data_IF_980222375900
#
_entry.id   IF_980222375900
#
_cell.length_a   1.000
_cell.length_b   1.000
_cell.length_c   1.000
_cell.angle_alpha   90.00
_cell.angle_beta   90.00
_cell.angle_gamma   90.00
#
_symmetry.space_group_name_H-M   'P 1'
#
loop_
_entity.id
_entity.type
_entity.pdbx_description
1 polymer ?
#
# COMPACT_ATOMS: atom_id res chain seq x y z
N UNK A 1 -4.58 -18.94 26.46
CA UNK A 1 -3.47 -17.92 26.12
C UNK A 1 -3.45 -16.92 25.14
N UNK A 2 -4.84 -16.15 25.03
CA UNK A 2 -5.48 -15.73 23.84
C UNK A 2 -5.78 -14.25 24.10
N UNK A 3 -4.91 -13.46 25.43
CA UNK A 3 -5.29 -11.97 25.17
C UNK A 3 -3.98 -11.37 24.64
N UNK A 4 -3.27 -12.01 24.46
CA UNK A 4 -1.87 -11.44 22.94
C UNK A 4 -2.58 -10.62 21.65
N UNK A 5 -3.45 -11.74 21.06
CA UNK A 5 -3.82 -11.57 20.00
C UNK A 5 -5.43 -10.52 20.08
N UNK A 6 -5.79 -10.23 20.93
CA UNK A 6 -7.41 -9.64 21.16
C UNK A 6 -6.25 -8.13 20.96
N UNK A 7 -5.49 -7.66 21.20
CA UNK A 7 -4.62 -6.60 21.32
C UNK A 7 -4.42 -5.94 20.51
N UNK A 8 -4.12 -6.25 18.95
CA UNK A 8 -3.54 -6.01 17.79
C UNK A 8 -4.89 -5.51 17.27
N UNK A 9 -5.82 -5.50 17.59
CA UNK A 9 -7.57 -4.94 17.03
C UNK A 9 -8.01 -3.89 17.51
N UNK A 10 -7.26 -3.29 18.57
CA UNK A 10 -7.46 -1.87 18.77
C UNK A 10 -7.29 -0.63 17.95
N UNK A 11 -8.24 0.11 17.64
CA UNK A 11 -8.21 1.24 16.41
C UNK A 11 -6.85 1.96 17.10
N UNK A 12 -5.72 2.59 16.20
CA UNK A 12 -4.63 2.70 16.66
C UNK A 12 -4.15 4.51 16.77
N UNK A 13 -5.86 4.78 17.37
CA UNK A 13 -6.04 6.49 17.28
C UNK A 13 -5.56 6.86 18.79
N UNK A 14 -4.90 6.19 19.55
CA UNK A 14 -4.72 6.84 20.52
C UNK A 14 -3.38 6.68 20.57
N UNK A 15 -2.11 6.59 20.10
CA UNK A 15 -0.75 6.11 19.81
C UNK A 15 -0.74 7.27 18.42
N UNK A 16 -1.49 7.38 17.45
CA UNK A 16 -1.13 8.84 16.38
C UNK A 16 -1.12 10.00 17.47
N UNK A 17 -2.79 10.14 18.22
CA UNK A 17 -2.49 11.27 19.12
C UNK A 17 -1.77 11.66 19.97
N UNK A 18 -0.91 10.55 20.78
CA UNK A 18 0.07 10.82 21.03
C UNK A 18 1.52 10.83 20.46
N UNK A 19 1.59 10.82 19.79
CA UNK A 19 2.31 10.76 18.69
C UNK A 19 2.47 12.48 18.33
N UNK A 20 1.35 12.70 17.77
CA UNK A 20 1.18 14.10 17.07
C UNK A 20 1.15 15.34 18.35
N UNK A 21 0.96 14.61 19.62
CA UNK A 21 1.08 15.53 20.72
C UNK A 21 2.89 15.60 21.35
N UNK A 22 3.48 14.55 21.12
CA UNK A 22 4.74 14.62 20.93
C UNK A 22 5.45 14.96 20.03
N UNK A 23 5.40 15.40 18.64
CA UNK A 23 5.81 16.24 17.57
C UNK A 23 5.21 17.70 18.06
N UNK A 24 4.48 18.02 18.38
CA UNK A 24 3.91 19.45 18.82
C UNK A 24 4.49 19.86 20.10
N UNK A 25 4.78 18.82 21.33
CA UNK A 25 5.45 19.41 22.27
C UNK A 25 7.07 19.65 21.56
N UNK A 26 7.52 18.58 20.67
CA UNK A 26 8.98 18.90 20.52
C UNK A 26 9.14 20.07 19.09
N UNK A 27 8.34 20.48 18.24
CA UNK A 27 8.38 21.70 17.60
C UNK A 27 6.98 22.37 17.38
N UNK A 28 7.30 23.23 18.52
CA UNK A 28 5.65 24.03 19.01
C UNK A 28 5.59 25.10 17.42
N UNK A 29 5.00 25.75 17.19
CA UNK A 29 4.29 26.32 16.39
C UNK A 29 4.80 27.80 16.87
N UNK A 30 5.25 28.79 16.43
CA UNK A 30 5.33 30.27 16.79
C UNK A 30 4.11 31.15 16.13
N UNK A 31 3.96 32.23 16.64
CA UNK A 31 2.94 32.77 16.84
C UNK A 31 2.53 33.36 14.81
N UNK A 32 1.52 32.68 14.45
CA UNK A 32 1.18 32.81 13.71
C UNK A 32 1.47 33.95 13.08
N UNK A 33 1.82 34.75 11.38
CA UNK A 33 0.72 35.96 10.90
C UNK A 33 -0.38 35.52 10.63
N UNK A 34 -0.84 36.81 10.54
CA UNK A 34 -2.60 36.91 9.42
C UNK A 34 -2.61 36.33 8.01
N UNK A 35 -1.49 35.99 7.46
CA UNK A 35 -1.80 35.90 6.34
C UNK A 35 -1.25 33.72 6.47
N UNK A 36 -0.56 33.51 7.00
CA UNK A 36 -0.26 32.10 7.77
C UNK A 36 -1.20 31.18 8.25
N UNK A 37 -2.48 32.28 9.26
CA UNK A 37 -3.21 31.61 9.60
C UNK A 37 -4.35 31.29 8.52
N UNK A 38 -4.96 32.46 7.86
CA UNK A 38 -5.47 32.46 6.79
C UNK A 38 -5.08 30.85 5.52
N UNK A 39 -3.58 31.07 5.26
CA UNK A 39 -3.35 30.08 4.64
C UNK A 39 -3.50 28.46 4.81
N UNK A 40 -3.29 28.35 6.51
CA UNK A 40 -3.93 27.05 7.49
C UNK A 40 -5.40 27.20 7.03
N UNK A 41 -5.75 27.58 7.55
CA UNK A 41 -7.44 27.09 7.61
C UNK A 41 -8.09 26.97 5.92
N UNK A 42 -7.50 27.91 5.12
CA UNK A 42 -7.58 27.23 3.74
C UNK A 42 -7.32 26.02 3.31
N UNK A 43 -6.16 25.68 3.29
CA UNK A 43 -5.40 24.25 3.37
C UNK A 43 -5.89 23.38 3.89
N UNK A 44 -6.61 23.87 5.54
CA UNK A 44 -7.47 22.56 6.07
C UNK A 44 -8.57 22.30 5.37
N UNK A 45 -9.66 23.45 4.78
CA UNK A 45 -10.25 22.82 4.10
C UNK A 45 -10.17 22.78 2.72
N UNK A 46 -9.21 22.74 2.05
CA UNK A 46 -8.55 21.21 1.22
C UNK A 46 -8.92 20.06 1.77
N UNK A 47 -7.90 19.50 2.47
CA UNK A 47 -7.69 18.93 3.09
C UNK A 47 -8.81 17.47 3.41
N UNK A 48 -10.03 18.46 3.93
CA UNK A 48 -11.00 17.77 4.48
C UNK A 48 -12.24 17.67 3.23
N UNK A 49 -11.56 18.26 2.24
CA UNK A 49 -12.19 18.18 0.87
C UNK A 49 -11.91 16.50 0.34
N UNK A 50 -10.44 16.82 0.19
CA UNK A 50 -9.80 15.40 -0.35
C UNK A 50 -10.03 14.40 0.85
N UNK A 51 -10.06 14.22 2.20
CA UNK A 51 -10.86 13.13 3.05
C UNK A 51 -11.51 12.45 2.92
N UNK A 52 -12.89 13.47 2.75
CA UNK A 52 -13.95 12.98 1.73
C UNK A 52 -14.16 12.62 0.76
N UNK A 53 -12.72 12.09 -0.09
CA UNK A 53 -13.22 11.72 -1.30
C UNK A 53 -13.58 12.81 -3.09
N UNK A 54 -13.43 13.96 -2.12
CA UNK A 54 -13.73 15.07 -3.41
C UNK A 54 -12.75 15.73 -4.61
N UNK A 55 -12.77 15.79 -5.24
CA UNK A 55 -11.99 16.41 -6.68
C UNK A 55 -11.83 17.56 -5.88
N UNK A 56 -10.57 17.69 -6.02
CA UNK A 56 -9.97 19.63 -6.04
C UNK A 56 -8.74 19.93 -6.94
N UNK A 57 -9.39 20.52 -7.46
CA UNK A 57 -8.85 21.67 -8.63
C UNK A 57 -7.12 22.13 -8.55
N UNK A 58 -6.37 21.49 -9.88
CA UNK A 58 -4.96 21.92 -9.64
C UNK A 58 -4.54 23.45 -9.51
N UNK A 59 -5.75 24.40 -10.09
CA UNK A 59 -5.39 25.98 -9.57
C UNK A 59 -5.64 26.15 -8.26
N UNK A 60 -6.83 25.94 -7.45
CA UNK A 60 -7.20 26.00 -6.14
C UNK A 60 -5.46 25.43 -5.13
N UNK A 61 -5.21 24.20 -5.38
CA UNK A 61 -3.87 23.79 -4.84
C UNK A 61 -2.52 25.16 -5.08
N UNK A 62 -2.65 25.42 -6.31
CA UNK A 62 -1.68 26.59 -6.48
C UNK A 62 -1.58 27.74 -6.03
N UNK A 63 -3.00 28.21 -5.87
CA UNK A 63 -3.35 29.08 -4.86
C UNK A 63 -3.21 29.15 -3.57
N UNK A 64 -2.80 27.94 -2.85
CA UNK A 64 -2.48 27.83 -1.48
C UNK A 64 -1.28 27.30 -1.31
N UNK A 65 -1.04 26.38 -1.96
CA UNK A 65 0.59 25.90 -1.85
C UNK A 65 1.32 26.80 -2.53
N UNK A 66 3.01 26.98 -1.57
CA UNK A 66 3.88 27.46 -2.34
C UNK A 66 4.73 26.93 -3.46
N UNK A 67 5.39 27.44 -4.33
CA UNK A 67 6.13 27.32 -5.65
C UNK A 67 6.75 26.00 -5.20
N UNK A 68 7.66 25.68 -4.28
CA UNK A 68 8.78 24.74 -3.75
C UNK A 68 7.58 23.51 -3.60
N UNK A 69 6.45 23.69 -2.62
CA UNK A 69 5.51 22.37 -2.14
C UNK A 69 4.84 22.10 -3.67
N UNK A 70 4.37 23.14 -4.01
CA UNK A 70 3.68 22.37 -5.46
C UNK A 70 4.35 21.75 -6.52
N UNK A 71 5.73 22.22 -6.82
CA UNK A 71 7.09 21.39 -7.26
C UNK A 71 7.07 19.85 -6.58
N UNK A 72 7.25 19.57 -5.39
CA UNK A 72 7.28 18.73 -4.56
C UNK A 72 5.81 18.01 -5.04
N UNK A 73 4.37 18.60 -5.03
CA UNK A 73 3.26 17.49 -5.27
C UNK A 73 3.73 16.96 -6.93
N UNK A 74 4.28 17.62 -7.92
CA UNK A 74 4.32 17.43 -9.01
C UNK A 74 5.28 16.39 -9.33
N UNK A 75 6.39 16.19 -8.40
CA UNK A 75 7.39 15.29 -8.56
C UNK A 75 7.30 14.31 -8.13
N UNK A 76 6.54 14.03 -6.68
CA UNK A 76 5.70 12.98 -6.44
C UNK A 76 4.78 12.53 -7.12
N UNK A 77 4.22 12.78 -7.71
CA UNK A 77 3.26 12.27 -8.54
C UNK A 77 3.81 11.97 -9.49
N UNK A 78 4.88 12.22 -10.31
CA UNK A 78 5.76 12.01 -11.17
C UNK A 78 6.14 10.34 -10.67
N UNK A 79 7.32 10.51 -9.61
CA UNK A 79 7.87 9.44 -9.63
C UNK A 79 6.47 8.19 -9.15
N UNK A 80 5.74 8.36 -8.91
CA UNK A 80 4.09 7.55 -8.91
C UNK A 80 3.58 6.89 -10.22
N UNK A 81 3.54 8.04 -11.19
CA UNK A 81 3.14 7.10 -13.04
C UNK A 81 4.62 6.75 -13.15
N UNK A 82 6.50 7.05 -12.96
CA UNK A 82 7.12 5.82 -13.32
C UNK A 82 7.16 4.67 -12.81
N UNK A 83 7.02 4.65 -11.30
CA UNK A 83 6.89 3.35 -10.56
C UNK A 83 5.57 2.62 -11.30
N UNK A 84 4.86 3.19 -11.92
CA UNK A 84 3.41 2.44 -12.61
C UNK A 84 3.77 1.89 -13.78
N UNK A 85 4.85 2.40 -14.52
CA UNK A 85 4.98 2.35 -15.80
C UNK A 85 6.09 0.75 -15.54
N UNK A 86 6.99 1.20 -14.34
CA UNK A 86 7.88 -0.20 -14.05
C UNK A 86 7.04 -1.49 -13.66
N UNK A 87 5.99 -1.19 -13.47
CA UNK A 87 5.21 -2.19 -12.38
C UNK A 87 4.38 -3.22 -13.61
N UNK A 88 4.04 -2.56 -14.88
CA UNK A 88 3.62 -2.96 -16.00
C UNK A 88 4.73 -4.18 -16.64
N UNK A 89 5.98 -4.10 -16.22
CA UNK A 89 7.17 -4.97 -16.77
C UNK A 89 6.84 -6.22 -15.66
N UNK A 90 5.92 -6.55 -15.67
CA UNK A 90 6.28 -7.87 -14.14
C UNK A 90 6.97 -9.07 -15.01
N UNK A 91 8.43 -9.57 -13.49
CA UNK A 91 8.86 -10.70 -13.67
C UNK A 91 8.16 -12.18 -14.78
N UNK A 92 9.04 -12.30 -15.31
CA UNK A 92 8.21 -13.56 -16.18
C UNK A 92 8.10 -15.00 -15.29
N UNK A 93 8.26 -15.39 -14.29
CA UNK A 93 8.38 -16.28 -13.79
C UNK A 93 6.69 -15.95 -12.97
N UNK A 94 6.65 -14.68 -12.57
CA UNK A 94 4.93 -13.81 -12.14
C UNK A 94 3.94 -13.74 -13.27
N UNK A 95 4.56 -13.97 -14.59
CA UNK A 95 3.53 -13.95 -15.44
C UNK A 95 3.13 -15.24 -15.61
N UNK A 96 3.91 -16.30 -15.49
CA UNK A 96 3.86 -18.30 -15.23
C UNK A 96 2.85 -18.43 -14.55
N UNK A 97 2.93 -17.73 -12.97
CA UNK A 97 2.50 -18.49 -12.31
C UNK A 97 0.67 -17.98 -11.99
N UNK A 98 0.69 -16.18 -12.49
CA UNK A 98 -0.29 -15.65 -12.90
C UNK A 98 -1.29 -16.68 -14.05
N UNK A 99 -0.89 -16.76 -15.06
CA UNK A 99 -1.60 -17.43 -16.31
C UNK A 99 -2.22 -19.09 -15.68
N UNK A 100 -1.12 -19.17 -14.75
CA UNK A 100 -1.78 -21.22 -14.15
C UNK A 100 -2.75 -20.25 -13.60
N UNK A 101 -2.93 -19.62 -12.27
CA UNK A 101 -4.20 -19.05 -11.73
C UNK A 101 -5.06 -19.03 -12.70
N UNK A 102 -4.78 -17.97 -13.61
CA UNK A 102 -6.20 -17.63 -14.62
C UNK A 102 -6.44 -19.24 -15.20
N UNK A 103 -5.65 -19.78 -15.64
CA UNK A 103 -6.40 -21.47 -16.13
C UNK A 103 -7.27 -21.78 -14.94
N UNK A 104 -6.77 -22.39 -13.62
CA UNK A 104 -7.44 -22.63 -12.55
C UNK A 104 -8.98 -22.01 -12.20
N UNK A 105 -8.75 -20.56 -12.10
CA UNK A 105 -10.07 -20.13 -12.16
C UNK A 105 -10.83 -20.04 -13.07
N UNK A 106 -10.80 -20.12 -14.44
CA UNK A 106 -11.55 -20.54 -15.31
C UNK A 106 -12.16 -21.95 -15.53
N UNK A 107 -11.36 -22.76 -14.81
CA UNK A 107 -11.97 -24.16 -14.84
C UNK A 107 -12.75 -24.31 -13.39
N UNK A 108 -12.39 -23.34 -12.60
CA UNK A 108 -13.27 -23.58 -11.46
C UNK A 108 -15.01 -22.56 -11.27
N UNK A 109 -14.58 -21.58 -12.39
CA UNK A 109 -16.30 -20.51 -13.04
C UNK A 109 -17.02 -21.56 -13.83
N UNK A 110 -16.05 -22.43 -14.26
CA UNK A 110 -16.89 -23.49 -15.61
C UNK A 110 -17.40 -24.63 -14.87
N UNK A 111 -16.70 -24.99 -13.23
CA UNK A 111 -17.36 -26.14 -13.07
C UNK A 111 -18.66 -25.64 -12.25
N UNK A 112 -18.58 -24.71 -11.59
CA UNK A 112 -19.84 -24.08 -11.05
C UNK A 112 -21.15 -23.74 -11.85
N UNK A 113 -20.61 -23.14 -13.26
CA UNK A 113 -21.81 -23.06 -14.16
C UNK A 113 -22.33 -24.22 -14.82
N UNK A 114 -22.03 -25.40 -14.60
CA UNK A 114 -22.24 -26.61 -14.73
C UNK A 114 -23.00 -27.44 -12.91
N UNK A 115 -22.54 -26.95 -11.92
CA UNK A 115 -23.01 -27.24 -10.66
C UNK A 115 -24.20 -26.57 -10.51
N UNK A 116 -24.40 -25.08 -10.83
CA UNK A 116 -25.79 -24.49 -10.61
C UNK A 116 -27.40 -25.07 -11.28
N UNK A 117 -26.47 -26.13 -12.74
CA UNK A 117 -27.49 -26.50 -13.30
C UNK A 117 -27.99 -28.00 -13.01
N UNK A 118 -27.59 -28.44 -11.92
CA UNK A 118 -27.33 -29.88 -11.17
C UNK A 118 -26.58 -30.83 -12.44
N UNK A 119 -25.59 -30.76 -12.50
CA UNK A 119 -24.89 -31.24 -13.62
C UNK A 119 -23.44 -31.73 -12.79
N UNK A 120 -24.09 -32.19 -11.44
CA UNK A 120 -22.74 -32.23 -10.57
C UNK A 120 -21.95 -33.53 -11.27
N UNK A 121 -21.98 -34.57 -11.86
CA UNK A 121 -20.47 -35.14 -12.51
C UNK A 121 -19.88 -34.96 -13.67
N UNK A 122 -20.00 -33.66 -14.33
CA UNK A 122 -19.52 -33.27 -14.98
C UNK A 122 -18.98 -31.77 -14.37
N UNK A 123 -19.04 -30.91 -13.39
CA UNK A 123 -18.63 -30.03 -12.91
C UNK A 123 -17.66 -30.85 -11.52
N UNK A 124 -17.92 -31.55 -11.22
CA UNK A 124 -16.68 -32.74 -10.44
C UNK A 124 -15.35 -32.59 -11.51
N UNK A 125 -15.51 -33.48 -12.64
CA UNK A 125 -14.46 -33.05 -13.26
C UNK A 125 -13.72 -31.39 -13.49
N UNK A 126 -14.37 -31.01 -13.86
CA UNK A 126 -13.92 -29.76 -13.53
C UNK A 126 -13.36 -29.12 -12.42
N UNK A 127 -13.69 -29.49 -11.09
CA UNK A 127 -13.17 -28.94 -10.18
C UNK A 127 -12.20 -29.39 -9.85
N UNK A 128 -11.86 -30.82 -10.31
CA UNK A 128 -10.62 -31.59 -10.24
C UNK A 128 -9.99 -31.09 -10.79
N UNK A 129 -9.72 -30.67 -12.03
CA UNK A 129 -9.25 -30.24 -13.17
C UNK A 129 -8.43 -28.74 -12.30
N UNK A 130 -9.29 -27.95 -11.71
CA UNK A 130 -9.04 -26.36 -11.16
C UNK A 130 -8.24 -27.01 -10.05
N UNK A 131 -8.37 -27.50 -9.23
CA UNK A 131 -7.75 -28.38 -8.23
C UNK A 131 -6.05 -28.55 -8.46
N UNK A 132 -5.72 -29.12 -9.55
CA UNK A 132 -4.86 -29.70 -10.07
C UNK A 132 -3.83 -28.45 -10.10
N UNK A 133 -4.39 -27.68 -11.32
CA UNK A 133 -3.92 -26.12 -11.40
C UNK A 133 -3.54 -25.41 -10.27
N UNK A 134 -4.27 -25.46 -9.51
CA UNK A 134 -4.12 -24.50 -7.94
C UNK A 134 -2.60 -25.40 -6.95
N UNK A 135 -3.02 -26.42 -6.97
CA UNK A 135 -1.64 -27.80 -7.00
C UNK A 135 -0.53 -27.26 -7.33
N UNK A 136 -0.22 -27.08 -8.69
CA UNK A 136 0.41 -26.61 -9.83
C UNK A 136 1.22 -25.21 -9.51
N UNK A 137 0.02 -24.67 -9.49
CA UNK A 137 0.14 -23.12 -8.88
C UNK A 137 1.11 -22.73 -7.49
N UNK A 138 0.69 -23.44 -6.59
CA UNK A 138 1.19 -23.57 -5.37
C UNK A 138 2.80 -23.85 -5.32
N UNK A 139 2.95 -24.86 -6.53
CA UNK A 139 4.29 -25.54 -6.53
C UNK A 139 4.93 -24.50 -6.85
N UNK A 140 4.48 -23.57 -8.56
CA UNK A 140 5.43 -22.73 -8.86
C UNK A 140 5.61 -21.56 -7.93
N UNK A 141 4.38 -21.21 -6.71
CA UNK A 141 4.39 -20.09 -6.25
C UNK A 141 5.87 -20.24 -4.78
N UNK A 142 6.07 -21.24 -4.42
CA UNK A 142 7.01 -21.61 -3.60
C UNK A 142 8.24 -22.24 -4.83
N UNK A 143 8.37 -22.56 -5.38
CA UNK A 143 10.30 -22.11 -6.63
C UNK A 143 10.13 -21.11 -6.76
N UNK A 144 9.21 -19.88 -6.99
CA UNK A 144 9.50 -18.55 -7.18
C UNK A 144 10.02 -18.16 -6.00
N UNK A 145 9.18 -17.90 -4.95
CA UNK A 145 9.78 -17.29 -3.38
C UNK A 145 11.15 -18.27 -2.76
N UNK A 146 11.76 -19.44 -3.27
CA UNK A 146 12.24 -20.11 -2.96
C UNK A 146 14.11 -19.49 -3.37
N UNK A 147 13.86 -19.61 -4.78
CA UNK A 147 14.94 -18.64 -5.44
C UNK A 147 15.30 -17.22 -5.42
N UNK A 148 13.73 -16.19 -5.63
CA UNK A 148 13.81 -15.14 -4.91
C UNK A 148 12.77 -14.50 -4.30
N UNK A 149 13.01 -13.99 -2.94
CA UNK A 149 11.80 -14.07 -1.79
C UNK A 149 11.78 -12.56 -2.04
N UNK A 150 12.67 -11.59 -2.64
CA UNK A 150 12.50 -9.97 -2.83
C UNK A 150 10.52 -10.00 -3.64
N UNK A 151 10.71 -11.35 -4.43
CA UNK A 151 9.42 -11.31 -5.34
C UNK A 151 7.64 -11.19 -4.26
N UNK A 152 7.73 -11.25 -3.43
CA UNK A 152 6.96 -11.46 -1.76
C UNK A 152 6.39 -10.13 -1.77
N UNK A 153 7.25 -9.22 -2.56
CA UNK A 153 6.44 -7.25 -2.66
C UNK A 153 5.07 -7.85 -3.75
N UNK A 154 5.25 -8.38 -4.59
CA UNK A 154 4.34 -8.65 -5.93
C UNK A 154 3.12 -8.87 -5.57
N UNK A 155 2.90 -9.35 -4.06
CA UNK A 155 1.48 -10.16 -4.03
C UNK A 155 1.01 -9.49 -3.19
N UNK A 156 -0.62 -9.88 -2.92
CA UNK A 156 -1.40 -9.17 -2.68
C UNK A 156 -1.74 -9.58 -0.98
N UNK A 157 -0.95 -10.35 -0.58
CA UNK A 157 -1.10 -10.62 1.32
C UNK A 157 0.44 -11.20 1.52
N UNK A 158 0.62 -11.73 2.76
CA UNK A 158 1.93 -12.36 3.51
C UNK A 158 1.54 -13.86 2.82
N UNK A 159 3.01 -14.35 2.82
CA UNK A 159 2.93 -15.88 2.13
C UNK A 159 3.36 -16.40 3.72
N UNK A 160 3.04 -17.80 4.06
CA UNK A 160 3.52 -18.21 4.74
C UNK A 160 3.45 -19.77 4.00
N UNK A 161 4.48 -20.55 4.15
CA UNK A 161 4.25 -22.24 3.81
C UNK A 161 4.27 -23.29 5.32
N UNK A 162 4.05 -22.23 6.29
CA UNK A 162 4.58 -23.04 7.49
C UNK A 162 2.58 -24.07 7.81
N UNK A 163 2.64 -25.10 8.58
CA UNK A 163 1.65 -25.58 8.80
C UNK A 163 0.74 -24.43 10.21
N UNK A 164 -0.47 -24.58 9.28
CA UNK A 164 -1.87 -23.53 9.83
C UNK A 164 -1.65 -22.20 9.02
N UNK A 165 -0.73 -22.06 8.27
CA UNK A 165 -1.83 -20.36 7.63
C UNK A 165 -2.52 -20.76 6.73
N UNK A 166 -2.74 -19.68 6.43
CA UNK A 166 -3.89 -19.28 4.94
C UNK A 166 -3.81 -20.16 3.82
N UNK A 167 -2.73 -20.49 3.54
CA UNK A 167 -2.42 -20.99 2.43
C UNK A 167 -2.52 -22.42 2.11
N UNK A 168 -3.44 -22.71 0.95
CA UNK A 168 -4.06 -23.84 0.38
C UNK A 168 -3.96 -23.86 -1.57
N UNK A 169 -3.73 -25.43 -2.09
CA UNK A 169 -4.15 -25.28 -3.04
C UNK A 169 -5.16 -25.27 -3.59
N UNK A 170 -6.21 -23.80 -3.49
CA UNK A 170 -7.43 -23.64 -4.10
C UNK A 170 -7.55 -22.17 -4.31
N UNK A 171 -8.83 -21.93 -4.91
CA UNK A 171 -9.04 -20.86 -5.50
C UNK A 171 -9.06 -19.20 -4.61
N UNK A 172 -9.01 -19.34 -3.68
CA UNK A 172 -9.30 -18.17 -2.88
C UNK A 172 -8.62 -17.73 -2.07
N UNK A 173 -7.59 -19.05 -1.96
CA UNK A 173 -6.55 -18.71 -0.58
C UNK A 173 -4.98 -18.63 -2.05
N UNK A 174 -4.96 -19.11 -2.62
CA UNK A 174 -3.81 -18.84 -3.70
C UNK A 174 -3.70 -17.34 -3.62
N UNK A 175 -2.63 -16.44 -3.56
CA UNK A 175 -2.03 -15.01 -3.75
C UNK A 175 -2.22 -14.72 -5.08
N UNK A 176 -2.86 -13.23 -4.66
CA UNK A 176 -2.88 -13.28 -6.13
C UNK A 176 -1.54 -11.54 -6.39
N UNK A 177 -1.37 -11.46 -7.36
CA UNK A 177 -0.60 -10.01 -7.74
C UNK A 177 -0.79 -8.89 -7.79
N UNK A 178 -0.58 -7.78 -7.03
CA UNK A 178 -1.06 -6.86 -7.27
C UNK A 178 -1.39 -6.07 -7.83
N UNK A 179 -1.32 -6.17 -8.95
CA UNK A 179 -1.09 -5.83 -10.37
C UNK A 179 -2.68 -6.57 -10.72
N UNK A 180 -3.23 -8.05 -10.40
CA UNK A 180 -4.23 -8.53 -10.60
C UNK A 180 -5.49 -8.15 -10.62
N UNK A 181 -6.20 -8.35 -11.28
CA UNK A 181 -7.90 -7.70 -11.43
C UNK A 181 -8.98 -8.84 -10.96
N UNK A 182 -8.64 -9.96 -10.02
CA UNK A 182 -9.30 -11.29 -9.70
C UNK A 182 -9.92 -10.45 -8.64
N UNK A 183 -10.77 -10.87 -8.55
CA UNK A 183 -12.40 -10.69 -7.48
C UNK A 183 -11.50 -11.45 -5.70
N UNK A 184 -10.59 -12.30 -6.19
CA UNK A 184 -9.85 -12.59 -5.09
C UNK A 184 -8.72 -11.84 -4.55
N UNK A 185 -8.19 -11.07 -5.18
CA UNK A 185 -7.56 -10.26 -4.84
C UNK A 185 -7.85 -9.24 -3.84
N UNK A 186 -6.62 -9.49 -2.34
CA UNK A 186 -7.61 -8.73 -0.96
C UNK A 186 -6.35 -7.18 -0.81
N UNK A 187 -5.48 -7.16 -1.43
CA UNK A 187 -4.89 -5.80 -1.07
C UNK A 187 -4.71 -5.46 -2.88
N UNK A 188 -4.47 -3.98 -2.76
CA UNK A 188 -3.73 -3.09 -3.84
C UNK A 188 -2.24 -3.01 -3.37
N UNK A 189 -1.25 -2.43 -4.69
CA UNK A 189 0.05 -2.40 -4.20
C UNK A 189 -0.13 -1.10 -3.30
N UNK A 190 0.57 -1.57 -1.96
CA UNK A 190 0.65 -0.77 -1.11
C UNK A 190 1.71 0.88 -1.38
N UNK A 191 2.80 0.22 -2.58
CA UNK A 191 3.61 1.28 -3.23
C UNK A 191 3.08 1.93 -3.85
N UNK A 192 2.08 1.89 -4.07
CA UNK A 192 1.04 2.76 -5.04
C UNK A 192 0.06 3.92 -4.50
N UNK A 193 0.37 4.94 -4.38
CA UNK A 193 -0.60 6.05 -4.23
C UNK A 193 -1.56 6.74 -5.10
N UNK A 194 -2.91 7.31 -4.96
CA UNK A 194 -3.87 7.33 -5.30
C UNK A 194 -3.00 9.27 -5.66
N UNK A 195 -3.54 9.82 -6.60
CA UNK A 195 -3.13 11.33 -6.94
C UNK A 195 -3.72 12.44 -5.75
N UNK A 196 -4.62 11.81 -5.31
CA UNK A 196 -5.35 12.02 -4.29
C UNK A 196 -4.93 12.58 -3.13
N UNK A 197 -4.18 11.38 -2.53
CA UNK A 197 -3.53 10.39 -1.17
C UNK A 197 -1.94 11.57 -1.59
N UNK A 198 -1.64 11.67 -2.34
CA UNK A 198 -0.02 12.45 -2.99
C UNK A 198 -0.61 13.86 -2.66
N UNK A 199 -1.95 14.30 -3.02
CA UNK A 199 -2.48 15.96 -3.07
C UNK A 199 -2.32 16.12 -1.55
N UNK A 200 -2.95 15.36 -0.29
CA UNK A 200 -3.29 14.96 0.48
C UNK A 200 -2.04 15.30 1.63
N UNK A 201 -0.94 14.61 1.15
CA UNK A 201 0.33 14.24 1.64
C UNK A 201 0.65 15.82 1.76
N UNK A 202 0.90 16.50 0.83
CA UNK A 202 1.94 16.85 0.24
C UNK A 202 1.22 18.15 1.17
N UNK A 203 -0.38 18.45 1.19
CA UNK A 203 -1.07 19.61 2.23
C UNK A 203 -0.76 19.58 3.59
N UNK A 204 -0.70 18.38 3.56
CA UNK A 204 -0.59 17.82 5.35
C UNK A 204 0.64 18.16 5.87
N UNK A 205 1.94 18.22 5.08
CA UNK A 205 3.23 18.40 4.94
C UNK A 205 3.10 20.72 4.93
N UNK A 206 2.56 20.73 4.13
CA UNK A 206 2.53 22.34 4.11
C UNK A 206 2.01 22.81 5.35
N UNK A 207 0.56 22.23 5.79
CA UNK A 207 0.38 22.75 7.31
C UNK A 207 1.45 22.37 8.55
N UNK A 208 1.62 21.39 8.42
CA UNK A 208 2.75 21.14 9.25
C UNK A 208 3.68 22.10 9.56
N UNK A 209 4.50 22.25 8.00
CA UNK A 209 4.99 23.37 8.16
C UNK A 209 5.34 24.73 8.55
N UNK A 210 3.77 25.27 8.16
CA UNK A 210 3.67 26.41 8.87
C UNK A 210 3.91 26.83 10.10
N UNK A 211 4.46 27.97 10.34
CA UNK A 211 4.72 29.09 12.16
C UNK A 211 5.75 28.00 12.17
N UNK A 212 6.66 26.82 11.86
CA UNK A 212 7.54 26.14 12.32
C UNK A 212 8.70 26.39 11.10
N UNK A 213 9.30 27.56 11.61
CA UNK A 213 10.89 28.38 11.50
C UNK A 213 11.67 27.01 11.06
N UNK A 214 12.04 26.20 9.42
CA UNK A 214 12.70 25.27 9.95
C UNK A 214 14.30 25.75 10.33
N UNK A 215 14.44 25.27 11.71
CA UNK A 215 15.94 25.31 12.10
C UNK A 215 16.25 24.81 10.57
N UNK A 216 17.35 26.23 9.95
CA UNK A 216 18.20 26.04 8.63
C UNK A 216 19.06 24.63 8.68
N UNK A 217 18.55 23.59 7.97
CA UNK A 217 19.22 22.38 8.13
C UNK A 217 20.99 22.16 8.56
N UNK A 218 20.76 22.13 10.22
CA UNK A 218 22.24 22.23 10.44
C UNK A 218 22.98 21.17 9.46
N UNK A 219 23.84 21.27 8.48
CA UNK A 219 24.26 20.16 7.86
C UNK A 219 24.35 19.25 8.24
N UNK A 220 23.89 18.08 7.73
CA UNK A 220 23.97 16.89 8.07
C UNK A 220 25.00 16.61 8.66
N UNK A 221 25.51 16.29 10.03
CA UNK A 221 26.75 16.31 10.70
C UNK A 221 26.87 14.70 10.75
N UNK A 222 27.02 14.40 9.93
CA UNK A 222 27.46 13.04 9.83
C UNK A 222 28.32 11.96 10.84
N UNK A 223 28.67 13.11 11.78
CA UNK A 223 29.18 12.56 13.03
C UNK A 223 28.59 12.01 14.31
N UNK A 224 27.18 12.53 13.94
CA UNK A 224 25.79 11.93 15.25
C UNK A 224 25.66 10.24 14.82
N UNK A 225 25.56 9.81 13.31
CA UNK A 225 25.36 8.83 13.10
C UNK A 225 26.77 7.82 13.29
N UNK A 226 28.03 8.27 13.24
CA UNK A 226 29.06 7.67 13.61
C UNK A 226 29.43 6.90 14.94
N UNK A 227 28.62 7.62 16.35
CA UNK A 227 28.36 7.57 17.13
C UNK A 227 27.50 6.36 17.73
N UNK A 228 26.17 6.39 17.02
CA UNK A 228 25.60 5.31 17.04
C UNK A 228 25.80 3.55 16.18
N UNK A 229 26.43 4.11 15.36
CA UNK A 229 27.12 2.88 14.53
C UNK A 229 28.71 2.04 15.18
N UNK A 230 29.32 2.85 16.40
CA UNK A 230 30.68 2.37 16.31
C UNK A 230 30.93 2.35 18.28
N UNK A 231 29.49 1.64 18.62
CA UNK A 231 29.14 1.21 20.17
C UNK A 231 29.19 -0.28 19.89
N UNK A 232 30.72 -0.87 19.54
CA UNK A 232 30.83 -2.28 19.57
C UNK A 232 32.48 -2.23 20.88
N UNK A 233 31.75 -2.95 21.93
CA UNK A 233 32.42 -3.90 23.03
C UNK A 233 31.03 -4.56 23.91
#
# INVERSE_FOLDING_TARGET
MSEWLDNQKKPNGNHHKLLQKRIEKTNPRRKLTSEETKRLSKLEGIADKLRRGENVQNRQLQTWLREEEYEQLECEWKEQLELRNELKDKPSDLKRYEEKLKQATFYYNRAEGYSSKGKHSTAKKFYDKSESLCEDALAMLQEILHYDSSLRVWFDRDISFEVGSDLSADIVSLPRLVTSRSNEKLSDDSRLTSKQSVKLAVIERAMHNIGRDAAPASKPTASKLDKFLNADD
#
